data_IF_770528921533
#
_entry.id   IF_770528921533
#
_cell.length_a   1.000
_cell.length_b   1.000
_cell.length_c   1.000
_cell.angle_alpha   90.00
_cell.angle_beta   90.00
_cell.angle_gamma   90.00
#
_symmetry.space_group_name_H-M   'P 1'
#
loop_
_entity.id
_entity.type
_entity.pdbx_description
1 polymer ?
#
# COMPACT_ATOMS: atom_id res chain seq x y z
N UNK A 1 59.84 -37.06 59.78
CA UNK A 1 60.06 -37.90 58.21
C UNK A 1 58.82 -37.46 57.47
N UNK A 2 58.31 -36.30 57.05
CA UNK A 2 57.03 -36.07 56.50
C UNK A 2 56.97 -35.11 55.19
N UNK A 3 56.20 -36.30 54.42
CA UNK A 3 56.30 -36.43 53.12
C UNK A 3 54.91 -34.93 52.37
N UNK A 4 55.27 -34.31 52.71
CA UNK A 4 53.84 -33.29 52.24
C UNK A 4 53.69 -33.92 50.32
N UNK A 5 52.48 -34.04 49.72
CA UNK A 5 52.21 -34.44 49.05
C UNK A 5 51.19 -33.08 47.92
N UNK A 6 51.87 -32.30 46.77
CA UNK A 6 51.48 -31.04 46.71
C UNK A 6 50.24 -31.56 45.18
N UNK A 7 49.00 -31.40 45.48
CA UNK A 7 47.80 -31.74 43.99
C UNK A 7 48.16 -30.35 43.44
N UNK A 8 48.25 -30.26 42.25
CA UNK A 8 48.55 -29.78 41.53
C UNK A 8 47.15 -29.40 40.60
N UNK A 9 46.17 -28.75 41.04
CA UNK A 9 45.08 -28.71 40.09
C UNK A 9 45.11 -27.74 38.76
N UNK A 10 44.93 -28.70 37.42
CA UNK A 10 44.44 -28.04 36.61
C UNK A 10 43.39 -27.55 35.80
N UNK A 11 43.28 -26.17 35.54
CA UNK A 11 42.30 -25.66 35.62
C UNK A 11 41.82 -25.45 33.77
N UNK A 12 40.90 -26.60 33.15
CA UNK A 12 40.98 -26.59 32.12
C UNK A 12 39.56 -25.31 31.71
N UNK A 13 39.97 -24.34 31.29
CA UNK A 13 39.10 -23.29 30.98
C UNK A 13 38.39 -23.69 29.17
N UNK A 14 37.00 -23.66 29.24
CA UNK A 14 36.67 -24.28 28.05
C UNK A 14 35.98 -22.83 27.45
N UNK A 15 36.61 -22.63 26.40
CA UNK A 15 35.95 -21.52 25.93
C UNK A 15 35.11 -21.46 25.16
N UNK A 16 33.80 -21.28 25.25
CA UNK A 16 32.46 -20.94 24.72
C UNK A 16 32.43 -20.27 23.62
N UNK A 17 33.01 -19.95 21.73
CA UNK A 17 32.32 -19.42 21.05
C UNK A 17 31.21 -19.23 20.49
N UNK A 18 30.13 -18.11 20.87
CA UNK A 18 29.19 -17.75 20.98
C UNK A 18 29.46 -17.64 19.10
N UNK A 19 28.92 -18.03 18.16
CA UNK A 19 28.94 -17.89 16.78
C UNK A 19 27.28 -17.12 17.19
N UNK A 20 27.31 -15.92 16.74
CA UNK A 20 25.97 -14.77 16.24
C UNK A 20 26.00 -14.92 14.87
N UNK A 21 24.88 -15.54 14.34
CA UNK A 21 24.56 -15.74 12.91
C UNK A 21 23.69 -14.23 12.46
N UNK A 22 24.65 -13.70 12.16
CA UNK A 22 23.86 -12.31 11.77
C UNK A 22 23.01 -13.11 10.54
N UNK A 23 21.75 -13.35 10.60
CA UNK A 23 20.54 -13.13 9.70
C UNK A 23 20.90 -11.53 8.43
N UNK A 24 21.89 -11.40 7.60
CA UNK A 24 21.23 -10.29 6.67
C UNK A 24 20.77 -10.40 5.84
N UNK A 25 19.11 -9.87 6.54
CA UNK A 25 18.28 -9.59 5.83
C UNK A 25 18.03 -8.83 4.50
N UNK A 26 18.37 -10.41 3.40
CA UNK A 26 18.38 -9.39 2.04
C UNK A 26 17.33 -8.82 1.41
N UNK A 27 17.78 -7.35 1.32
CA UNK A 27 16.34 -6.49 0.18
C UNK A 27 15.80 -7.48 0.09
N UNK A 28 14.01 -6.97 -0.11
CA UNK A 28 13.51 -7.56 -1.11
C UNK A 28 13.65 -6.97 -2.23
N UNK A 29 13.93 -8.16 -3.32
CA UNK A 29 14.72 -7.66 -5.11
C UNK A 29 13.55 -6.92 -5.32
N UNK A 30 13.49 -5.70 -5.11
CA UNK A 30 12.67 -4.57 -6.58
C UNK A 30 11.88 -5.74 -7.45
N UNK A 31 10.69 -5.66 -7.75
CA UNK A 31 10.25 -6.34 -9.07
C UNK A 31 11.06 -5.60 -10.04
N UNK A 32 11.20 -5.94 -11.43
CA UNK A 32 11.65 -5.48 -12.71
C UNK A 32 9.90 -4.71 -12.81
N UNK A 33 10.47 -3.30 -13.35
CA UNK A 33 9.54 -2.76 -14.21
C UNK A 33 8.54 -3.15 -15.62
N UNK A 34 9.76 -4.15 -16.34
CA UNK A 34 8.86 -4.96 -17.08
C UNK A 34 8.22 -5.86 -16.79
N UNK A 35 8.23 -6.74 -15.35
CA UNK A 35 7.85 -7.51 -15.34
C UNK A 35 6.27 -7.30 -14.16
N UNK A 36 6.52 -6.07 -13.54
CA UNK A 36 5.30 -5.10 -13.26
C UNK A 36 4.31 -4.69 -14.18
N UNK A 37 4.89 -4.55 -15.37
CA UNK A 37 4.33 -4.18 -16.47
C UNK A 37 3.25 -5.56 -17.24
N UNK A 38 3.90 -6.60 -17.08
CA UNK A 38 3.41 -7.94 -17.97
C UNK A 38 2.28 -8.36 -16.91
N UNK A 39 2.38 -8.39 -15.38
CA UNK A 39 1.51 -8.55 -14.21
C UNK A 39 0.24 -7.52 -14.41
N UNK A 40 0.61 -6.26 -14.47
CA UNK A 40 -0.72 -5.08 -14.53
C UNK A 40 -1.51 -5.67 -15.72
N UNK A 41 -0.67 -5.94 -16.95
CA UNK A 41 -1.47 -6.20 -18.04
C UNK A 41 -2.13 -7.69 -18.13
N UNK A 42 -2.02 -8.74 -17.55
CA UNK A 42 -2.48 -10.05 -17.20
C UNK A 42 -3.76 -10.11 -16.47
N UNK A 43 -3.75 -8.79 -15.67
CA UNK A 43 -4.67 -8.59 -14.64
C UNK A 43 -4.59 -10.13 -13.19
N UNK A 44 -5.71 -9.72 -12.35
CA UNK A 44 -6.11 -10.62 -11.27
C UNK A 44 -5.11 -9.75 -10.23
N UNK A 45 -4.77 -8.45 -9.99
CA UNK A 45 -4.10 -7.17 -9.36
C UNK A 45 -4.78 -6.46 -8.44
N UNK A 46 -4.92 -6.42 -7.34
CA UNK A 46 -5.50 -5.04 -6.32
C UNK A 46 -4.20 -4.08 -5.96
N UNK A 47 -4.67 -3.05 -6.79
CA UNK A 47 -3.98 -2.12 -6.63
C UNK A 47 -4.13 -0.50 -5.53
N UNK A 48 -4.04 -0.36 -4.19
CA UNK A 48 -4.08 0.42 -3.43
C UNK A 48 -3.38 1.69 -3.52
N UNK A 49 -4.42 2.61 -3.74
CA UNK A 49 -3.73 3.65 -3.79
C UNK A 49 -4.13 4.90 -2.89
N UNK A 50 -3.02 5.53 -2.30
CA UNK A 50 -3.49 6.76 -1.47
C UNK A 50 -3.64 8.13 -2.01
N UNK A 51 -4.70 8.24 -1.65
CA UNK A 51 -5.18 9.39 -2.45
C UNK A 51 -3.89 10.27 -3.06
N UNK A 52 -4.28 11.08 -4.09
CA UNK A 52 -3.68 12.27 -4.72
C UNK A 52 -3.39 13.17 -3.43
N UNK A 53 -1.94 14.21 -4.21
CA UNK A 53 -1.58 15.10 -3.10
C UNK A 53 -2.50 16.02 -3.20
N UNK A 54 -2.38 16.69 -1.76
CA UNK A 54 -3.21 17.61 -0.64
C UNK A 54 -2.73 18.76 -0.13
N UNK A 55 -3.39 19.97 0.06
CA UNK A 55 -2.55 21.12 0.90
C UNK A 55 -2.37 20.63 2.61
N UNK A 56 -1.36 20.16 3.46
CA UNK A 56 -1.39 19.84 4.15
C UNK A 56 -1.90 20.76 5.33
N UNK A 57 -1.74 22.13 5.33
CA UNK A 57 -2.30 23.04 5.90
C UNK A 57 -3.86 23.03 6.19
N UNK A 58 -4.50 22.31 5.36
CA UNK A 58 -5.71 22.17 5.58
C UNK A 58 -6.21 20.84 5.99
N UNK A 59 -7.92 21.36 6.49
CA UNK A 59 -8.63 20.25 7.06
C UNK A 59 -9.73 19.84 6.26
N UNK A 60 -10.40 18.97 7.04
CA UNK A 60 -11.60 18.68 6.98
C UNK A 60 -12.67 19.23 8.33
N UNK A 61 -13.37 20.48 7.99
CA UNK A 61 -13.80 21.11 8.53
C UNK A 61 -14.89 20.69 9.14
N UNK A 62 -15.88 19.59 8.44
CA UNK A 62 -17.00 19.04 8.26
C UNK A 62 -16.92 17.44 7.84
N UNK A 63 -16.04 16.77 8.93
CA UNK A 63 -15.64 15.31 8.54
C UNK A 63 -16.71 14.32 8.53
N UNK A 64 -17.80 14.45 8.93
CA UNK A 64 -19.03 13.51 8.90
C UNK A 64 -20.26 13.89 7.79
N UNK A 65 -19.92 15.05 6.69
CA UNK A 65 -21.01 15.65 6.00
C UNK A 65 -19.97 15.48 4.47
N UNK A 66 -20.12 13.95 4.39
CA UNK A 66 -19.39 13.65 2.80
C UNK A 66 -19.68 14.49 1.45
N UNK A 67 -20.79 14.90 1.73
CA UNK A 67 -21.46 15.97 0.39
C UNK A 67 -21.05 17.62 0.71
N UNK A 68 -20.39 17.54 1.68
CA UNK A 68 -20.06 19.53 1.63
C UNK A 68 -18.29 19.49 1.65
N UNK A 69 -18.28 19.27 0.18
CA UNK A 69 -17.09 19.16 -0.47
C UNK A 69 -16.02 20.34 -0.15
N UNK A 70 -16.77 21.57 -0.37
CA UNK A 70 -16.06 22.98 -0.09
C UNK A 70 -15.42 22.47 1.50
N UNK A 71 -15.69 22.01 2.36
CA UNK A 71 -15.41 21.77 3.84
C UNK A 71 -14.35 20.34 3.95
N UNK A 72 -13.73 19.67 2.55
CA UNK A 72 -13.27 18.97 2.91
C UNK A 72 -11.74 19.73 2.66
N UNK A 73 -10.71 18.84 2.78
CA UNK A 73 -9.16 18.50 2.22
C UNK A 73 -9.13 17.57 0.76
N UNK A 74 -9.15 19.14 0.03
CA UNK A 74 -9.89 18.26 -1.43
C UNK A 74 -7.91 18.38 -2.41
N UNK A 75 -7.79 17.79 -3.15
CA UNK A 75 -6.56 17.93 -3.86
C UNK A 75 -6.15 19.40 -4.12
N UNK A 76 -4.71 19.44 -4.35
CA UNK A 76 -4.41 20.51 -5.19
C UNK A 76 -3.58 20.36 -6.03
N UNK A 77 -3.47 21.39 -6.93
CA UNK A 77 -3.27 21.27 -8.22
C UNK A 77 -1.80 20.12 -8.87
N UNK A 78 -1.11 19.73 -8.19
CA UNK A 78 -0.04 18.51 -7.62
C UNK A 78 -0.72 17.40 -7.78
N UNK A 79 -1.79 17.43 -6.63
CA UNK A 79 -2.33 15.87 -6.95
C UNK A 79 -3.06 15.66 -8.22
N UNK A 80 -3.93 16.45 -8.27
CA UNK A 80 -4.83 16.65 -9.60
C UNK A 80 -3.85 16.33 -11.06
N UNK A 81 -3.01 16.77 -11.68
CA UNK A 81 -1.51 16.66 -12.63
C UNK A 81 -1.33 15.44 -12.56
N UNK A 82 -0.79 14.38 -10.90
CA UNK A 82 -0.32 13.20 -11.12
C UNK A 82 -1.32 12.34 -10.74
N UNK A 83 -2.66 12.26 -10.84
CA UNK A 83 -3.89 11.78 -11.05
C UNK A 83 -4.43 11.22 -12.58
N UNK A 84 -4.11 12.59 -13.08
CA UNK A 84 -4.25 12.25 -14.36
C UNK A 84 -3.08 11.63 -15.47
N UNK A 85 -1.76 12.07 -14.64
CA UNK A 85 -0.39 11.37 -15.32
C UNK A 85 -0.59 9.94 -15.05
N UNK A 86 -1.38 9.56 -13.88
CA UNK A 86 -1.35 7.94 -13.46
C UNK A 86 -2.28 6.94 -14.71
N UNK A 87 -3.28 7.91 -14.65
CA UNK A 87 -4.68 7.30 -15.76
C UNK A 87 -4.12 6.89 -17.08
N UNK A 88 -3.38 8.02 -17.32
CA UNK A 88 -2.74 8.19 -18.67
C UNK A 88 -2.01 7.12 -18.95
N UNK A 89 -0.78 6.76 -18.08
CA UNK A 89 0.10 5.64 -17.76
C UNK A 89 -0.61 4.30 -17.74
N UNK A 90 -1.58 3.87 -17.26
CA UNK A 90 -2.40 2.98 -17.06
C UNK A 90 -3.24 2.48 -18.38
N UNK A 91 -3.76 3.60 -19.14
CA UNK A 91 -4.00 3.27 -20.63
C UNK A 91 -2.93 3.21 -21.78
N UNK A 92 -2.05 3.75 -21.13
CA UNK A 92 -1.03 3.67 -22.32
C UNK A 92 -0.41 2.29 -22.01
N UNK A 93 -0.02 1.69 -21.20
CA UNK A 93 0.34 -0.06 -20.49
C UNK A 93 -1.04 -0.70 -21.28
N UNK A 94 -1.63 -0.32 -21.61
CA UNK A 94 -3.34 -1.35 -22.11
C UNK A 94 -3.79 -2.02 -20.73
N UNK A 95 -3.33 -1.56 -19.15
CA UNK A 95 -3.41 -1.77 -18.03
C UNK A 95 -4.92 -2.19 -17.78
N UNK A 96 -5.93 -3.58 -18.27
CA UNK A 96 -6.96 -3.81 -18.02
C UNK A 96 -7.61 -3.49 -16.58
N UNK A 97 -8.63 -2.24 -16.36
CA UNK A 97 -9.34 -2.18 -15.30
C UNK A 97 -10.55 -2.69 -15.08
N UNK A 98 -11.22 -3.27 -13.72
CA UNK A 98 -12.74 -3.68 -13.97
C UNK A 98 -13.41 -3.08 -12.92
N UNK A 99 -12.74 -3.05 -11.48
CA UNK A 99 -13.69 -2.52 -10.52
C UNK A 99 -12.81 -1.24 -9.96
N UNK A 100 -13.30 -0.32 -9.63
CA UNK A 100 -12.85 1.24 -9.46
C UNK A 100 -13.56 0.87 -7.59
N UNK A 101 -12.76 1.20 -6.57
CA UNK A 101 -13.51 1.57 -5.58
C UNK A 101 -12.94 2.72 -4.64
N UNK A 102 -13.45 3.76 -3.89
CA UNK A 102 -12.65 4.96 -3.36
C UNK A 102 -13.83 5.17 -1.91
N UNK A 103 -12.92 5.99 -0.88
CA UNK A 103 -13.46 6.58 -0.01
C UNK A 103 -14.50 7.08 -0.80
N UNK A 104 -15.37 7.98 0.71
CA UNK A 104 -16.00 8.63 0.37
C UNK A 104 -15.58 10.32 0.30
N UNK A 105 -14.62 10.47 1.21
CA UNK A 105 -13.70 12.09 0.98
C UNK A 105 -13.65 12.09 -0.79
N UNK A 106 -13.92 13.23 -0.87
CA UNK A 106 -13.58 13.62 -2.24
C UNK A 106 -11.98 13.78 -2.77
N UNK A 107 -11.09 13.79 -2.24
CA UNK A 107 -9.62 14.06 -2.04
C UNK A 107 -9.39 12.17 -3.16
N UNK A 108 -9.92 11.18 -2.34
CA UNK A 108 -10.01 10.09 -2.92
C UNK A 108 -10.69 9.60 -4.50
N UNK A 109 -11.97 10.07 -4.46
CA UNK A 109 -12.62 10.19 -5.15
C UNK A 109 -12.13 10.55 -6.87
N UNK A 110 -12.39 11.91 -6.32
CA UNK A 110 -11.59 12.70 -7.28
C UNK A 110 -10.31 12.31 -8.11
N UNK A 111 -9.31 11.76 -7.44
CA UNK A 111 -8.33 10.95 -8.00
C UNK A 111 -8.73 10.36 -8.92
N UNK A 112 -9.55 9.20 -8.50
CA UNK A 112 -10.10 8.24 -9.51
C UNK A 112 -10.84 8.97 -10.92
N UNK A 113 -11.88 10.05 -10.45
CA UNK A 113 -12.37 10.69 -11.95
C UNK A 113 -11.41 11.44 -12.49
N UNK A 114 -9.92 12.34 -12.37
CA UNK A 114 -9.39 12.62 -13.02
C UNK A 114 -8.24 11.78 -13.81
N UNK A 115 -7.77 10.39 -12.71
CA UNK A 115 -7.70 9.32 -13.62
C UNK A 115 -8.38 8.57 -14.80
N UNK A 116 -9.37 9.22 -15.19
CA UNK A 116 -10.13 8.93 -16.08
C UNK A 116 -10.69 7.17 -15.73
N UNK A 117 -11.18 6.55 -14.64
CA UNK A 117 -11.52 5.31 -14.20
C UNK A 117 -12.98 5.64 -14.92
N UNK A 118 -14.08 4.65 -15.10
CA UNK A 118 -15.20 4.10 -15.07
C UNK A 118 -16.08 3.59 -13.85
N UNK A 119 -17.01 3.43 -13.58
CA UNK A 119 -18.09 2.77 -12.73
C UNK A 119 -17.34 2.94 -11.40
N UNK A 120 -17.44 3.94 -10.80
CA UNK A 120 -16.03 4.51 -9.34
C UNK A 120 -17.70 3.89 -8.72
N UNK A 121 -17.02 3.05 -7.58
CA UNK A 121 -17.83 3.08 -6.45
C UNK A 121 -17.12 3.95 -4.76
N UNK A 122 -18.53 4.55 -4.23
CA UNK A 122 -17.93 5.25 -3.05
C UNK A 122 -17.83 3.74 -1.93
N UNK A 123 -17.20 3.62 -0.98
CA UNK A 123 -17.65 2.90 0.19
C UNK A 123 -17.08 3.74 1.15
N UNK A 124 -17.57 3.48 2.44
CA UNK A 124 -16.98 3.71 4.00
C UNK A 124 -16.35 2.70 4.46
N UNK A 125 -15.64 1.64 3.63
CA UNK A 125 -14.89 0.52 4.53
C UNK A 125 -13.57 1.08 3.66
N UNK A 126 -13.33 2.11 2.89
CA UNK A 126 -12.09 2.33 2.21
C UNK A 126 -11.74 4.36 3.11
N UNK A 127 -13.38 4.65 3.52
CA UNK A 127 -13.31 5.77 4.47
C UNK A 127 -12.78 6.30 5.84
N UNK A 128 -11.24 7.06 6.00
CA UNK A 128 -10.72 7.34 6.86
C UNK A 128 -11.98 7.80 8.34
N UNK A 129 -11.65 7.17 9.32
CA UNK A 129 -12.86 7.57 10.48
C UNK A 129 -11.97 8.35 11.41
N UNK A 130 -9.81 8.29 11.39
CA UNK A 130 -9.34 9.19 12.34
C UNK A 130 -10.30 9.05 13.97
N UNK A 131 -10.30 9.94 14.30
CA UNK A 131 -10.80 10.41 16.11
C UNK A 131 -12.38 10.43 15.53
N UNK A 132 -12.97 10.09 14.59
CA UNK A 132 -14.16 10.92 14.53
C UNK A 132 -15.07 9.61 14.65
N UNK A 133 -14.52 8.26 14.42
CA UNK A 133 -15.12 6.75 14.54
C UNK A 133 -14.64 6.41 15.80
N UNK A 134 -15.57 5.59 16.24
CA UNK A 134 -15.38 4.60 17.23
C UNK A 134 -14.21 3.50 17.35
N UNK A 135 -13.06 2.94 17.83
CA UNK A 135 -12.49 2.24 17.40
C UNK A 135 -12.44 0.75 16.66
N UNK A 136 -13.87 0.35 17.73
CA UNK A 136 -14.85 -0.69 16.91
C UNK A 136 -14.84 -0.59 15.44
N UNK A 137 -15.46 0.80 14.67
CA UNK A 137 -16.16 0.82 13.68
C UNK A 137 -14.51 1.44 12.50
N UNK A 138 -13.41 1.73 13.22
CA UNK A 138 -11.83 1.98 12.57
C UNK A 138 -11.28 0.17 12.24
N UNK A 139 -11.47 -0.44 13.40
CA UNK A 139 -11.07 -2.13 13.37
C UNK A 139 -12.34 -2.95 12.09
N UNK A 140 -13.36 -2.39 12.25
CA UNK A 140 -14.48 -2.78 11.21
C UNK A 140 -13.98 -2.59 9.73
N UNK A 141 -13.60 -1.27 9.56
CA UNK A 141 -13.33 -0.98 7.87
C UNK A 141 -12.06 -1.24 7.65
N UNK A 142 -10.85 -1.76 8.53
CA UNK A 142 -9.72 -2.41 8.51
C UNK A 142 -9.61 -3.85 7.92
N UNK A 143 -10.30 -4.56 8.71
CA UNK A 143 -11.03 -6.37 8.56
C UNK A 143 -11.94 -5.85 6.91
N UNK A 144 -12.81 -4.80 6.46
CA UNK A 144 -13.50 -5.31 5.24
C UNK A 144 -12.40 -4.53 4.00
N UNK A 145 -11.26 -3.56 4.46
CA UNK A 145 -10.29 -3.40 3.63
C UNK A 145 -9.79 -4.54 3.16
N UNK A 146 -9.37 -5.56 3.96
CA UNK A 146 -8.32 -7.07 3.83
C UNK A 146 -9.31 -7.88 3.15
N UNK A 147 -10.16 -7.67 3.52
CA UNK A 147 -10.97 -8.93 2.60
C UNK A 147 -10.84 -8.64 1.08
N UNK A 148 -11.14 -7.19 0.90
CA UNK A 148 -11.05 -6.16 -0.77
C UNK A 148 -10.02 -6.78 -1.22
N UNK A 149 -9.02 -6.80 -0.79
CA UNK A 149 -7.48 -6.86 -1.12
C UNK A 149 -7.36 -8.94 -1.88
N UNK A 150 -7.99 -9.57 -0.68
CA UNK A 150 -7.72 -10.98 -0.63
C UNK A 150 -9.11 -11.21 -2.09
N UNK A 151 -9.93 -10.51 -2.52
CA UNK A 151 -11.10 -10.82 -3.91
C UNK A 151 -9.98 -11.10 -4.80
N UNK A 152 -9.94 -11.71 -5.65
CA UNK A 152 -10.09 -11.81 -7.09
C UNK A 152 -10.44 -10.98 -7.89
N UNK A 153 -10.07 -10.01 -8.59
CA UNK A 153 -10.39 -9.37 -9.56
C UNK A 153 -11.00 -10.28 -10.53
N UNK A 154 -11.97 -9.52 -11.74
CA UNK A 154 -13.16 -10.48 -12.60
C UNK A 154 -11.46 -10.69 -13.49
N UNK A 155 -11.78 -11.57 -14.54
CA UNK A 155 -10.86 -12.25 -15.32
C UNK A 155 -10.34 -11.68 -15.89
N UNK A 156 -9.29 -11.56 -15.94
CA UNK A 156 -8.23 -10.69 -17.34
C UNK A 156 -8.09 -9.23 -16.53
N UNK A 157 -8.86 -8.34 -15.34
CA UNK A 157 -9.06 -7.18 -15.30
C UNK A 157 -8.46 -7.18 -13.84
N UNK A 158 -8.09 -5.44 -13.37
CA UNK A 158 -7.23 -5.61 -12.05
C UNK A 158 -8.87 -4.50 -11.24
N UNK A 159 -8.59 -4.87 -9.93
CA UNK A 159 -9.28 -3.70 -9.13
C UNK A 159 -8.11 -2.56 -8.50
N UNK A 160 -8.65 -1.57 -8.78
CA UNK A 160 -8.52 -0.11 -7.79
C UNK A 160 -9.10 0.44 -6.75
N UNK A 161 -8.00 0.43 -5.45
CA UNK A 161 -8.81 0.61 -3.77
C UNK A 161 -8.56 2.09 -3.74
N UNK A 162 -8.63 3.06 -3.98
CA UNK A 162 -8.03 4.66 -3.90
C UNK A 162 -8.84 4.48 -2.15
N UNK A 163 -7.71 5.21 -0.91
CA UNK A 163 -7.64 5.21 0.07
C UNK A 163 -7.11 6.15 0.83
N UNK A 164 -6.69 6.50 2.15
CA UNK A 164 -5.91 7.35 2.71
C UNK A 164 -4.98 6.35 4.19
N UNK A 165 -3.63 7.47 3.86
CA UNK A 165 -2.51 6.53 4.75
C UNK A 165 -3.19 5.75 6.11
N UNK A 166 -4.32 6.19 7.18
CA UNK A 166 -4.82 5.72 8.60
C UNK A 166 -4.98 4.27 8.04
N UNK A 167 -6.18 4.32 7.03
CA UNK A 167 -6.30 3.02 6.77
C UNK A 167 -5.85 1.69 5.85
N UNK A 168 -4.96 2.29 5.32
CA UNK A 168 -3.69 1.62 4.79
C UNK A 168 -2.65 1.19 6.40
N UNK A 169 -2.71 2.05 6.96
CA UNK A 169 -1.79 1.73 8.30
C UNK A 169 -2.43 0.64 9.11
N UNK A 170 -3.50 0.85 9.12
CA UNK A 170 -5.12 0.01 10.19
C UNK A 170 -5.52 -1.32 9.18
N UNK A 171 -4.98 -1.53 8.06
CA UNK A 171 -5.11 -2.58 7.03
C UNK A 171 -4.05 -3.62 6.85
N UNK A 172 -2.92 -2.89 6.65
CA UNK A 172 -1.85 -3.82 6.06
C UNK A 172 -0.58 -3.72 6.82
N UNK A 173 -0.35 -2.50 8.24
CA UNK A 173 0.68 -2.56 9.19
C UNK A 173 1.23 -1.45 9.15
N UNK A 174 2.00 -1.31 10.06
CA UNK A 174 3.08 -0.40 10.00
C UNK A 174 4.31 -0.19 9.10
N UNK A 175 4.51 -1.27 8.11
CA UNK A 175 5.03 -0.80 7.40
C UNK A 175 4.93 -0.21 5.91
N UNK A 176 3.42 0.81 6.60
CA UNK A 176 2.81 1.39 5.55
C UNK A 176 2.58 2.72 6.30
N UNK A 177 3.58 3.20 7.51
CA UNK A 177 3.31 4.28 8.07
C UNK A 177 4.10 5.37 7.02
N UNK A 178 4.76 4.87 5.99
CA UNK A 178 5.61 6.39 5.50
C UNK A 178 5.27 6.37 3.93
N UNK A 179 3.92 5.68 3.17
CA UNK A 179 3.07 5.62 2.28
C UNK A 179 2.84 7.23 1.92
N UNK A 180 3.36 7.24 0.80
CA UNK A 180 3.41 8.89 -0.19
C UNK A 180 1.55 8.68 -0.33
N UNK A 181 1.40 10.30 -0.48
CA UNK A 181 0.51 10.88 -1.37
C UNK A 181 0.25 10.18 -3.01
N UNK A 182 -0.06 9.49 -3.56
CA UNK A 182 -0.34 8.94 -4.84
C UNK A 182 0.53 7.49 -5.37
N UNK A 183 1.14 7.29 -3.84
CA UNK A 183 1.85 5.83 -4.16
C UNK A 183 0.81 4.94 -3.95
N UNK A 184 1.28 3.30 -5.20
CA UNK A 184 0.70 2.39 -4.85
C UNK A 184 1.60 1.10 -4.44
N UNK A 185 0.24 0.54 -4.04
CA UNK A 185 1.11 -0.57 -3.26
C UNK A 185 -0.01 -1.59 -4.37
N UNK A 186 0.43 -2.65 -4.96
CA UNK A 186 0.45 -3.70 -5.59
C UNK A 186 0.17 -4.75 -5.05
N UNK A 187 -0.65 -5.85 -4.63
CA UNK A 187 -1.35 -6.84 -4.34
C UNK A 187 -1.89 -8.24 -5.21
N UNK A 188 -1.32 -9.01 -5.11
CA UNK A 188 -1.65 -10.33 -5.63
C UNK A 188 -2.56 -11.11 -4.48
N UNK A 189 -4.31 -11.72 -5.05
CA UNK A 189 -5.20 -12.03 -4.01
C UNK A 189 -4.33 -13.87 -4.25
N UNK A 190 -4.49 -14.27 -3.11
CA UNK A 190 -3.93 -15.66 -2.88
C UNK A 190 -4.61 -16.70 -1.95
N UNK A 191 -4.41 -17.74 -1.60
CA UNK A 191 -5.18 -18.82 -0.95
C UNK A 191 -4.73 -18.35 0.19
N UNK A 192 -6.30 -17.78 1.24
CA UNK A 192 -5.96 -17.11 2.58
C UNK A 192 -5.43 -15.59 2.77
N UNK A 193 -5.59 -14.83 1.86
CA UNK A 193 -4.97 -13.38 1.53
C UNK A 193 -4.21 -12.65 0.36
N UNK A 194 -3.34 -12.11 0.51
CA UNK A 194 -3.02 -11.64 -0.71
C UNK A 194 -1.05 -11.38 -0.38
N UNK A 195 -1.00 -11.02 -1.40
CA UNK A 195 0.96 -10.95 -1.57
C UNK A 195 1.23 -9.57 -2.00
N UNK A 196 2.17 -9.08 -1.56
CA UNK A 196 2.52 -8.06 -2.01
C UNK A 196 3.72 -8.08 -3.32
N UNK A 197 3.50 -7.25 -4.53
CA UNK A 197 4.04 -7.08 -5.55
C UNK A 197 5.01 -6.16 -5.84
N UNK A 198 4.59 -4.89 -5.68
CA UNK A 198 5.26 -3.98 -5.66
C UNK A 198 4.38 -2.70 -4.70
N UNK A 199 5.48 -1.58 -4.45
CA UNK A 199 5.02 -0.50 -4.20
C UNK A 199 5.44 0.23 -4.96
N UNK A 200 5.04 1.13 -6.18
CA UNK A 200 4.80 2.54 -7.14
C UNK A 200 4.39 3.92 -6.62
N UNK A 201 5.67 4.55 -6.53
CA UNK A 201 4.78 6.04 -6.38
C UNK A 201 4.76 6.76 -7.82
N UNK A 202 3.40 7.70 -7.69
CA UNK A 202 2.56 8.26 -8.71
C UNK A 202 3.42 8.87 -10.22
N UNK A 203 4.88 9.25 -9.63
CA UNK A 203 5.56 9.97 -10.69
C UNK A 203 6.31 8.77 -11.33
N UNK A 204 6.53 7.63 -11.09
CA UNK A 204 6.81 6.28 -11.43
C UNK A 204 6.43 5.53 -12.41
N UNK A 205 5.20 5.64 -12.62
CA UNK A 205 4.08 5.57 -13.78
C UNK A 205 4.13 5.69 -14.87
N UNK A 206 4.95 6.94 -15.47
CA UNK A 206 5.60 6.84 -16.87
C UNK A 206 6.30 5.94 -17.32
N UNK A 207 7.13 5.54 -16.02
CA UNK A 207 8.36 4.67 -16.65
C UNK A 207 7.78 3.04 -16.77
N UNK A 208 7.19 2.70 -16.44
CA UNK A 208 6.35 1.53 -16.21
C UNK A 208 5.46 1.40 -17.48
N UNK A 209 4.54 2.00 -17.84
CA UNK A 209 3.58 2.13 -19.36
C UNK A 209 5.12 2.48 -20.04
N UNK A 210 6.45 3.01 -20.44
CA UNK A 210 7.15 3.19 -21.68
C UNK A 210 7.91 1.66 -21.60
N UNK A 211 7.53 0.93 -20.92
CA UNK A 211 8.25 -0.87 -21.27
C UNK A 211 7.64 -1.68 -21.20
N UNK A 212 5.83 -1.25 -21.06
CA UNK A 212 4.77 -2.13 -21.42
C UNK A 212 4.32 -2.06 -22.63
N UNK A 213 4.91 -1.10 -23.63
CA UNK A 213 4.71 -0.88 -24.74
C UNK A 213 5.82 -1.33 -25.64
N UNK A 214 6.97 -2.04 -25.73
CA UNK A 214 7.81 -2.87 -26.16
C UNK A 214 7.50 -4.36 -26.31
#
# INVERSE_FOLDING_TARGET
>A
MMFTISKSITAVVASVSLFAAFATATPAARADDKDIAQALHAGGLVLVVRHGATDPDKADTDPLNFDNITAQRNLNDKGKALAKAFGDALRQAGVPIGKVYTSKYNRAYETAVIAGFPDIEKTTDLTEGGLIVSPNENNRRAAAFRKMLAVAPNDHTNTILITHQPNIVAALGKDWFDVKEGETSIFRPADGGYKLVARIQMDEWPRIASVASK
#
